data_IF_928378746768
#
_entry.id   IF_928378746768
#
_cell.length_a   1.000
_cell.length_b   1.000
_cell.length_c   1.000
_cell.angle_alpha   90.00
_cell.angle_beta   90.00
_cell.angle_gamma   90.00
#
_symmetry.space_group_name_H-M   'P 1'
#
loop_
_entity.id
_entity.type
_entity.pdbx_description
1 polymer ?
#
# COMPACT_ATOMS: atom_id res chain seq x y z
N UNK A 1 -29.77 10.70 12.80
CA UNK A 1 -28.26 11.69 12.65
C UNK A 1 -27.56 10.37 13.45
N UNK A 2 -28.02 9.14 13.51
CA UNK A 2 -26.91 8.10 14.36
C UNK A 2 -26.18 7.11 13.29
N UNK A 3 -26.66 7.25 12.02
CA UNK A 3 -25.78 6.59 10.65
C UNK A 3 -24.42 7.29 10.87
N UNK A 4 -24.59 8.60 10.75
CA UNK A 4 -23.56 9.85 10.14
C UNK A 4 -22.41 9.53 11.12
N UNK A 5 -22.58 9.36 12.57
CA UNK A 5 -21.94 9.03 14.00
C UNK A 5 -21.20 7.89 13.99
N UNK A 6 -21.87 6.79 13.11
CA UNK A 6 -21.21 5.50 13.68
C UNK A 6 -19.93 5.30 12.10
N UNK A 7 -20.27 6.46 11.01
CA UNK A 7 -19.74 6.25 9.78
C UNK A 7 -18.62 7.20 10.25
N UNK A 8 -18.57 8.26 10.93
CA UNK A 8 -17.16 9.09 11.44
C UNK A 8 -16.07 8.36 12.09
N UNK A 9 -17.23 7.15 13.09
CA UNK A 9 -16.09 7.08 14.27
C UNK A 9 -15.24 5.68 13.46
N UNK A 10 -16.16 5.04 12.08
CA UNK A 10 -15.36 3.55 12.03
C UNK A 10 -14.20 4.35 11.09
N UNK A 11 -14.95 5.50 10.35
CA UNK A 11 -13.83 5.93 9.78
C UNK A 11 -12.26 6.64 10.53
N UNK A 12 -12.69 7.17 11.74
CA UNK A 12 -11.64 7.33 12.47
C UNK A 12 -10.40 5.93 12.98
N UNK A 13 -11.46 4.96 13.06
CA UNK A 13 -10.99 4.32 13.94
C UNK A 13 -9.85 3.57 12.80
N UNK A 14 -10.19 3.21 11.35
CA UNK A 14 -9.60 2.71 10.49
C UNK A 14 -8.27 3.47 10.29
N UNK A 15 -8.48 4.92 10.36
CA UNK A 15 -7.39 5.60 10.21
C UNK A 15 -5.93 5.57 11.14
N UNK A 16 -6.71 5.26 12.52
CA UNK A 16 -5.97 4.95 13.59
C UNK A 16 -5.55 3.49 13.38
N UNK A 17 -5.79 2.84 12.99
CA UNK A 17 -5.42 1.08 12.74
C UNK A 17 -4.44 1.80 11.49
N UNK A 18 -4.93 2.28 10.07
CA UNK A 18 -3.99 2.70 9.12
C UNK A 18 -2.02 3.06 9.58
N UNK A 19 -2.37 4.49 10.54
CA UNK A 19 -1.60 5.33 11.35
C UNK A 19 -0.59 4.13 12.15
N UNK A 20 -0.67 3.19 12.55
CA UNK A 20 -0.56 2.33 13.61
C UNK A 20 0.89 0.98 12.88
N UNK A 21 -0.25 0.59 11.39
CA UNK A 21 0.35 -0.10 10.90
C UNK A 21 1.96 0.49 10.25
N UNK A 22 1.59 1.66 9.63
CA UNK A 22 2.35 2.24 9.26
C UNK A 22 3.65 2.58 10.56
N UNK A 23 3.44 2.82 12.00
CA UNK A 23 4.33 2.86 12.97
C UNK A 23 4.88 1.71 13.14
N UNK A 24 4.50 1.12 12.85
CA UNK A 24 5.25 -0.60 13.60
C UNK A 24 5.42 -0.96 12.08
N UNK A 25 5.46 -0.56 10.96
CA UNK A 25 6.35 -1.36 9.41
C UNK A 25 7.25 -0.22 9.13
N UNK A 26 8.39 -0.15 10.05
CA UNK A 26 8.95 1.26 9.25
C UNK A 26 9.64 1.03 7.90
N UNK A 27 9.64 -0.37 7.44
CA UNK A 27 10.21 -0.68 6.17
C UNK A 27 9.77 -0.30 5.15
N UNK A 28 8.05 0.13 5.17
CA UNK A 28 7.04 0.54 4.20
C UNK A 28 7.79 1.72 3.85
N UNK A 29 7.84 2.79 4.92
CA UNK A 29 8.40 3.86 5.23
C UNK A 29 9.57 4.30 4.41
N UNK A 30 10.84 3.30 4.90
CA UNK A 30 11.94 3.66 3.97
C UNK A 30 11.83 3.31 2.53
N UNK A 31 11.18 2.30 2.43
CA UNK A 31 10.74 1.99 0.99
C UNK A 31 10.32 2.87 -0.27
N UNK A 32 9.06 3.55 0.44
CA UNK A 32 8.41 4.59 -0.58
C UNK A 32 9.47 6.15 -0.32
N UNK A 33 10.22 6.33 0.29
CA UNK A 33 11.43 7.35 0.83
C UNK A 33 12.49 6.94 -0.40
N UNK A 34 12.85 5.77 -0.50
CA UNK A 34 14.05 5.38 -1.58
C UNK A 34 13.03 5.60 -2.92
N UNK A 35 12.05 4.77 -2.87
CA UNK A 35 10.71 5.12 -4.62
C UNK A 35 10.89 7.20 -4.81
N UNK A 36 10.80 7.64 -3.55
CA UNK A 36 10.49 9.16 -3.84
C UNK A 36 11.92 9.28 -4.63
N UNK A 37 13.16 9.24 -3.65
CA UNK A 37 14.46 9.75 -4.36
C UNK A 37 14.59 9.58 -5.72
N UNK A 38 14.32 8.30 -6.08
CA UNK A 38 14.40 7.87 -7.18
C UNK A 38 14.03 8.44 -8.14
N UNK A 39 12.53 8.83 -7.89
CA UNK A 39 11.38 9.51 -8.80
C UNK A 39 12.13 10.92 -9.10
N UNK A 40 12.11 11.60 -8.09
CA UNK A 40 12.58 12.75 -8.14
C UNK A 40 13.91 12.82 -8.76
N UNK A 41 14.77 12.21 -8.82
CA UNK A 41 15.86 12.53 -9.59
C UNK A 41 15.98 11.91 -11.00
N UNK A 42 15.25 10.95 -11.24
CA UNK A 42 15.41 10.23 -12.30
C UNK A 42 14.15 11.07 -13.74
N UNK A 43 13.36 11.53 -13.03
CA UNK A 43 11.90 12.21 -13.61
C UNK A 43 11.82 11.56 -15.00
N UNK A 44 11.59 10.21 -14.97
CA UNK A 44 10.48 9.56 -15.92
C UNK A 44 9.71 10.00 -16.46
N UNK A 45 9.65 9.90 -17.95
CA UNK A 45 8.06 10.53 -18.55
C UNK A 45 7.22 9.24 -18.55
N UNK A 46 7.22 7.85 -17.94
CA UNK A 46 6.73 7.21 -17.64
C UNK A 46 6.34 6.47 -16.12
N UNK A 47 5.56 7.65 -14.67
CA UNK A 47 5.86 7.05 -13.50
C UNK A 47 5.37 5.96 -13.19
N UNK A 48 4.49 5.05 -13.78
CA UNK A 48 3.99 3.85 -13.55
C UNK A 48 4.73 2.74 -14.27
N UNK A 49 5.73 2.46 -15.06
CA UNK A 49 6.47 1.71 -15.45
C UNK A 49 7.50 1.74 -14.60
N UNK A 50 8.10 3.11 -14.52
CA UNK A 50 9.15 3.28 -13.50
C UNK A 50 8.81 2.57 -11.83
N UNK A 51 7.40 2.73 -11.82
CA UNK A 51 7.07 1.99 -10.25
C UNK A 51 7.14 0.75 -10.04
N UNK A 52 6.22 0.26 -11.51
CA UNK A 52 6.31 -1.15 -11.63
C UNK A 52 7.70 -2.25 -11.32
N UNK A 53 8.67 -1.25 -12.50
CA UNK A 53 9.82 -1.73 -12.10
C UNK A 53 10.41 -1.86 -10.70
N UNK A 54 10.41 -0.38 -10.38
CA UNK A 54 10.78 -0.60 -8.42
C UNK A 54 10.35 -1.38 -7.94
N UNK A 55 9.06 -1.84 -7.70
CA UNK A 55 8.43 -2.46 -6.88
C UNK A 55 8.33 -4.04 -7.36
N UNK A 56 8.40 -4.27 -8.56
CA UNK A 56 8.31 -5.67 -8.79
C UNK A 56 9.49 -7.23 -7.87
N UNK A 57 10.69 -6.39 -7.25
CA UNK A 57 11.80 -7.37 -6.35
C UNK A 57 10.63 -7.84 -4.76
N UNK A 58 9.60 -6.69 -5.18
CA UNK A 58 9.07 -6.95 -3.50
C UNK A 58 7.55 -7.74 -3.37
N UNK A 59 7.01 -7.83 -4.68
CA UNK A 59 5.79 -8.23 -5.10
C UNK A 59 6.23 -10.16 -4.47
N UNK A 60 5.95 -10.71 -3.38
CA UNK A 60 5.72 -11.53 -2.57
C UNK A 60 4.91 -12.61 -3.82
N UNK A 61 5.61 -13.57 -3.93
CA UNK A 61 5.36 -14.54 -4.75
C UNK A 61 3.63 -15.23 -4.34
N UNK A 62 2.72 -14.62 -4.59
CA UNK A 62 1.41 -15.28 -4.33
C UNK A 62 1.15 -16.93 -4.31
N UNK A 63 1.49 -17.60 -3.47
CA UNK A 63 1.22 -18.87 -3.71
C UNK A 63 0.03 -19.40 -5.18
N UNK A 64 -0.01 -19.82 -5.56
CA UNK A 64 -1.26 -20.18 -6.83
C UNK A 64 -2.56 -20.40 -6.25
N UNK A 65 -3.42 -19.47 -6.19
CA UNK A 65 -4.77 -19.69 -5.55
C UNK A 65 -5.21 -21.25 -5.66
N UNK A 66 -5.70 -21.86 -4.62
CA UNK A 66 -6.07 -22.86 -4.96
C UNK A 66 -7.51 -22.72 -5.58
N UNK A 67 -7.68 -23.19 -6.70
CA UNK A 67 -8.90 -23.32 -7.45
C UNK A 67 -9.83 -23.81 -6.93
N UNK A 68 -11.09 -22.37 -6.82
CA UNK A 68 -12.04 -22.86 -6.02
C UNK A 68 -13.06 -23.45 -7.36
N UNK A 69 -12.73 -24.84 -7.14
CA UNK A 69 -13.61 -25.61 -7.63
C UNK A 69 -14.75 -25.80 -6.83
N UNK A 70 -15.99 -25.31 -7.54
CA UNK A 70 -16.85 -25.38 -6.98
C UNK A 70 -17.97 -26.45 -7.49
N UNK A 71 -18.90 -27.23 -7.27
CA UNK A 71 -19.37 -28.69 -7.46
C UNK A 71 -20.52 -27.95 -8.34
#
# INVERSE_FOLDING_TARGET
MQMCSKFLDRKEELKADHASYLRQHPEIRALISDFLQFLLLRKPDDIFQFARDYFIPFASRRPPKPSLETP
#
